data_IF_855801402739
#
_entry.id   IF_855801402739
#
_cell.length_a   1.000
_cell.length_b   1.000
_cell.length_c   1.000
_cell.angle_alpha   90.00
_cell.angle_beta   90.00
_cell.angle_gamma   90.00
#
_symmetry.space_group_name_H-M   'P 1'
#
loop_
_entity.id
_entity.type
_entity.pdbx_description
1 polymer ?
#
# COMPACT_ATOMS: atom_id res chain seq x y z
N UNK A 1 -0.87 64.64 29.38
CA UNK A 1 -0.14 63.79 29.03
C UNK A 1 -1.29 62.21 29.34
N UNK A 2 -1.87 61.83 28.80
CA UNK A 2 -1.15 60.46 28.28
C UNK A 2 -1.68 59.94 26.96
N UNK A 3 -2.69 60.55 26.26
CA UNK A 3 -3.70 60.34 25.41
C UNK A 3 -2.93 59.45 24.06
N UNK A 4 -1.64 59.99 23.85
CA UNK A 4 -0.97 58.90 22.58
C UNK A 4 -0.32 57.49 22.94
N UNK A 5 0.36 57.54 24.14
CA UNK A 5 0.02 56.24 24.48
C UNK A 5 -0.89 55.35 24.86
N UNK A 6 -2.00 55.78 25.08
CA UNK A 6 -3.32 54.66 25.40
C UNK A 6 -3.09 54.63 24.15
N UNK A 7 -3.50 55.30 22.92
CA UNK A 7 -4.24 55.07 21.64
C UNK A 7 -3.02 53.82 21.16
N UNK A 8 -1.62 54.07 21.20
CA UNK A 8 -0.50 53.18 21.04
C UNK A 8 -0.62 51.71 21.69
N UNK A 9 -1.20 51.58 22.84
CA UNK A 9 -1.73 50.59 23.41
C UNK A 9 -2.80 50.10 23.24
N UNK A 10 -3.67 50.28 22.64
CA UNK A 10 -5.19 50.00 22.13
C UNK A 10 -4.38 49.78 20.77
N UNK A 11 -3.89 50.05 19.86
CA UNK A 11 -3.40 49.61 18.44
C UNK A 11 -2.62 48.43 18.82
N UNK A 12 -1.60 47.92 19.90
CA UNK A 12 -0.93 47.09 20.39
C UNK A 12 -1.86 45.64 20.25
N UNK A 13 -2.84 46.32 20.94
CA UNK A 13 -3.94 44.86 21.29
C UNK A 13 -4.64 44.85 20.31
N UNK A 14 -4.94 45.23 19.44
CA UNK A 14 -5.57 45.31 18.07
C UNK A 14 -4.89 44.07 16.96
N UNK A 15 -3.77 44.48 16.91
CA UNK A 15 -2.77 44.04 16.40
C UNK A 15 -2.49 42.50 16.64
N UNK A 16 -2.42 42.57 18.34
CA UNK A 16 -2.07 41.30 18.58
C UNK A 16 -3.36 40.12 18.50
N UNK A 17 -4.69 40.87 18.74
CA UNK A 17 -6.04 39.92 18.70
C UNK A 17 -6.11 39.98 17.03
N UNK A 18 -5.65 40.24 16.48
CA UNK A 18 -5.79 40.29 14.87
C UNK A 18 -4.93 39.13 14.27
N UNK A 19 -3.47 39.05 14.67
CA UNK A 19 -2.59 37.89 14.91
C UNK A 19 -3.24 36.85 15.36
N UNK A 20 -4.26 36.87 16.54
CA UNK A 20 -4.60 35.71 17.07
C UNK A 20 -5.48 35.26 16.16
N UNK A 21 -6.42 36.07 16.03
CA UNK A 21 -7.61 35.61 14.93
C UNK A 21 -6.87 34.98 13.62
N UNK A 22 -5.60 35.29 13.16
CA UNK A 22 -5.22 35.09 11.81
C UNK A 22 -4.84 33.70 12.05
N UNK A 23 -3.79 33.57 13.72
CA UNK A 23 -3.46 32.48 13.96
C UNK A 23 -4.95 31.11 14.14
N UNK A 24 -5.48 31.56 14.58
CA UNK A 24 -7.04 30.76 14.63
C UNK A 24 -7.55 29.98 13.50
N UNK A 25 -7.60 31.19 12.34
CA UNK A 25 -7.61 30.70 11.14
C UNK A 25 -6.87 30.01 10.17
N UNK A 26 -5.67 30.02 10.86
CA UNK A 26 -4.59 29.17 10.20
C UNK A 26 -4.73 27.64 10.50
N UNK A 27 -5.16 27.55 11.58
CA UNK A 27 -5.19 26.04 12.44
C UNK A 27 -6.38 25.82 12.36
N UNK A 28 -7.52 26.71 12.15
CA UNK A 28 -8.48 25.64 11.73
C UNK A 28 -8.89 25.45 9.78
N UNK A 29 -7.99 26.22 9.28
CA UNK A 29 -7.65 25.56 7.66
C UNK A 29 -7.11 24.65 8.23
N UNK A 30 -5.66 24.22 8.30
CA UNK A 30 -5.03 23.51 8.51
C UNK A 30 -6.06 22.02 9.19
N UNK A 31 -6.97 21.90 10.27
CA UNK A 31 -7.74 21.20 11.00
C UNK A 31 -8.34 20.77 9.88
N UNK A 32 -9.27 21.56 9.56
CA UNK A 32 -10.01 21.00 8.19
C UNK A 32 -9.36 20.54 6.80
N UNK A 33 -8.14 21.05 6.59
CA UNK A 33 -6.97 20.12 5.36
C UNK A 33 -6.96 18.57 5.30
N UNK A 34 -6.19 18.53 6.79
CA UNK A 34 -6.19 17.15 7.73
C UNK A 34 -7.31 16.30 7.29
N UNK A 35 -8.27 17.11 8.04
CA UNK A 35 -9.73 15.83 8.37
C UNK A 35 -10.24 15.38 6.88
N UNK A 36 -10.21 16.55 5.83
CA UNK A 36 -10.68 16.32 4.06
C UNK A 36 -9.32 15.09 4.13
N UNK A 37 -8.29 15.26 4.10
CA UNK A 37 -7.56 14.36 3.94
C UNK A 37 -7.86 12.90 4.20
N UNK A 38 -8.08 12.95 5.73
CA UNK A 38 -8.36 11.61 6.29
C UNK A 38 -9.65 11.11 5.53
N UNK A 39 -10.83 11.68 5.24
CA UNK A 39 -12.23 11.67 5.39
C UNK A 39 -11.74 11.48 3.21
N UNK A 40 -11.06 11.12 2.97
CA UNK A 40 -10.55 11.38 1.23
C UNK A 40 -9.82 9.46 1.49
N UNK A 41 -9.02 9.45 2.11
CA UNK A 41 -8.57 8.06 2.52
C UNK A 41 -9.46 7.23 2.84
N UNK A 42 -10.28 7.51 3.55
CA UNK A 42 -11.41 6.23 4.36
C UNK A 42 -12.19 6.14 2.88
N UNK A 43 -12.62 7.60 2.68
CA UNK A 43 -13.50 7.36 1.58
C UNK A 43 -12.55 6.09 0.23
N UNK A 44 -11.52 6.24 -0.03
CA UNK A 44 -11.00 5.28 -1.16
C UNK A 44 -11.18 4.12 -0.51
N UNK A 45 -10.52 3.96 0.43
CA UNK A 45 -10.67 2.82 1.41
C UNK A 45 -11.85 1.72 1.22
N UNK A 46 -13.08 2.39 1.32
CA UNK A 46 -13.84 1.83 1.72
C UNK A 46 -14.94 1.24 0.13
N UNK A 47 -14.44 2.41 -1.03
CA UNK A 47 -14.33 2.08 -2.23
C UNK A 47 -13.83 0.83 -2.98
N UNK A 48 -12.51 0.46 -2.35
CA UNK A 48 -11.95 -0.61 -2.35
C UNK A 48 -12.48 -1.53 -1.63
N UNK A 49 -13.33 -1.68 -0.46
CA UNK A 49 -13.48 -2.64 -0.23
C UNK A 49 -14.79 -2.85 -0.29
N UNK A 50 -15.57 -2.01 -1.32
CA UNK A 50 -16.67 -2.33 -1.97
C UNK A 50 -17.04 -3.10 -3.30
N UNK A 51 -15.88 -2.72 -3.79
CA UNK A 51 -15.05 -3.28 -4.72
C UNK A 51 -14.69 -4.48 -4.68
N UNK A 52 -14.04 -5.15 -3.61
CA UNK A 52 -13.46 -6.61 -3.79
C UNK A 52 -14.75 -7.39 -3.07
N UNK A 53 -15.87 -6.37 -2.30
CA UNK A 53 -17.21 -7.65 -2.06
C UNK A 53 -18.06 -7.60 -3.40
N UNK A 54 -17.93 -7.05 -4.54
CA UNK A 54 -18.35 -6.83 -5.92
C UNK A 54 -17.95 -7.59 -6.56
N UNK A 55 -16.91 -8.21 -6.66
CA UNK A 55 -15.43 -9.06 -7.28
C UNK A 55 -15.86 -10.51 -6.51
N UNK A 56 -16.87 -10.54 -5.24
CA UNK A 56 -16.89 -11.84 -4.60
C UNK A 56 -18.39 -12.67 -4.66
N UNK A 57 -19.08 -11.48 -5.11
CA UNK A 57 -20.49 -11.92 -5.56
C UNK A 57 -20.91 -13.00 -6.45
N UNK A 58 -21.79 -14.09 -6.26
CA UNK A 58 -21.99 -15.31 -6.96
C UNK A 58 -22.96 -14.78 -8.12
N UNK A 59 -22.71 -14.92 -9.59
CA UNK A 59 -23.67 -14.80 -10.42
C UNK A 59 -24.74 -15.33 -10.25
N UNK A 60 -25.14 -16.49 -9.54
CA UNK A 60 -25.93 -17.24 -9.46
C UNK A 60 -26.36 -18.33 -10.43
N UNK A 61 -25.42 -18.71 -10.92
CA UNK A 61 -25.34 -19.81 -12.10
C UNK A 61 -24.50 -20.67 -11.96
N UNK A 62 -24.71 -22.18 -10.52
CA UNK A 62 -23.90 -22.27 -9.93
C UNK A 62 -22.44 -23.20 -11.25
N UNK A 63 -22.69 -23.48 -12.43
CA UNK A 63 -21.28 -23.78 -13.30
C UNK A 63 -20.58 -23.03 -13.41
N UNK A 64 -21.18 -21.23 -13.56
CA UNK A 64 -20.09 -20.30 -14.08
C UNK A 64 -19.15 -19.98 -12.82
N UNK A 65 -20.20 -20.12 -11.33
CA UNK A 65 -19.36 -19.81 -9.93
C UNK A 65 -18.31 -20.76 -9.82
N UNK A 66 -19.00 -21.95 -9.95
CA UNK A 66 -17.94 -22.97 -10.16
C UNK A 66 -16.61 -22.68 -10.83
N UNK A 67 -16.71 -22.01 -12.36
CA UNK A 67 -15.64 -22.08 -12.87
C UNK A 67 -14.83 -20.94 -13.20
N UNK A 68 -15.72 -19.47 -12.23
CA UNK A 68 -15.05 -18.35 -11.77
C UNK A 68 -14.03 -18.82 -10.55
N UNK A 69 -14.40 -19.54 -9.79
CA UNK A 69 -13.72 -20.18 -8.45
C UNK A 69 -12.74 -20.70 -8.85
N UNK A 70 -12.60 -21.75 -10.20
CA UNK A 70 -11.81 -22.34 -10.55
C UNK A 70 -10.26 -21.78 -11.31
N UNK A 71 -10.77 -20.61 -11.51
CA UNK A 71 -9.51 -19.57 -12.55
C UNK A 71 -8.33 -19.32 -11.78
N UNK A 72 -8.94 -18.81 -10.29
CA UNK A 72 -7.85 -18.30 -9.36
C UNK A 72 -6.98 -19.92 -9.34
N UNK A 73 -6.95 -20.84 -8.69
CA UNK A 73 -6.25 -22.22 -9.02
C UNK A 73 -5.45 -22.68 -10.16
N UNK A 74 -6.45 -22.13 -11.27
CA UNK A 74 -5.88 -22.25 -12.49
C UNK A 74 -4.69 -21.07 -13.03
N UNK A 75 -4.60 -20.27 -12.92
CA UNK A 75 -3.85 -19.45 -12.98
C UNK A 75 -2.42 -19.32 -12.38
N UNK A 76 -2.42 -19.64 -10.34
CA UNK A 76 -1.56 -19.86 -10.01
C UNK A 76 -0.63 -21.52 -10.69
N UNK A 77 -1.50 -22.63 -10.64
CA UNK A 77 -0.41 -23.19 -11.68
C UNK A 77 0.18 -23.45 -12.53
N UNK A 78 -1.04 -22.87 -13.56
CA UNK A 78 -0.38 -22.41 -14.60
C UNK A 78 1.45 -21.91 -14.88
N UNK A 79 0.83 -20.13 -13.93
CA UNK A 79 2.16 -19.40 -13.80
C UNK A 79 3.36 -19.70 -13.00
N UNK A 80 2.52 -19.98 -11.74
CA UNK A 80 3.80 -20.23 -10.35
C UNK A 80 4.27 -21.19 -10.79
N UNK A 81 3.12 -22.65 -10.91
CA UNK A 81 3.66 -23.89 -10.51
C UNK A 81 4.95 -24.62 -11.59
N UNK A 82 3.70 -24.61 -12.76
CA UNK A 82 4.18 -25.02 -14.33
C UNK A 82 5.30 -24.05 -14.96
N UNK A 83 4.77 -23.04 -14.88
CA UNK A 83 5.97 -21.97 -16.08
C UNK A 83 6.85 -21.60 -15.41
N UNK A 84 6.67 -21.01 -14.31
CA UNK A 84 8.22 -20.46 -13.39
C UNK A 84 9.21 -21.34 -13.63
N UNK A 85 9.43 -22.75 -12.93
CA UNK A 85 10.18 -23.56 -12.82
C UNK A 85 10.85 -23.62 -14.17
N UNK A 86 9.83 -23.88 -15.37
CA UNK A 86 10.16 -24.41 -16.36
C UNK A 86 10.91 -23.31 -17.09
N UNK A 87 10.85 -22.27 -16.75
CA UNK A 87 11.85 -21.09 -17.33
C UNK A 87 12.56 -21.33 -17.11
N UNK A 88 13.05 -21.16 -15.31
CA UNK A 88 14.37 -21.38 -14.82
C UNK A 88 15.37 -22.51 -15.27
N UNK A 89 14.89 -24.11 -15.69
CA UNK A 89 15.12 -24.80 -15.74
C UNK A 89 15.71 -24.77 -16.96
N UNK A 90 14.91 -24.40 -17.93
CA UNK A 90 14.64 -24.14 -19.73
C UNK A 90 16.61 -22.92 -19.92
N UNK A 91 16.31 -21.72 -18.99
CA UNK A 91 17.34 -20.95 -18.64
C UNK A 91 18.95 -21.43 -18.25
N UNK A 92 18.85 -22.33 -17.36
CA UNK A 92 19.68 -22.83 -16.73
C UNK A 92 20.45 -24.27 -17.57
N UNK A 93 19.69 -24.70 -18.65
CA UNK A 93 20.12 -25.53 -19.68
C UNK A 93 20.37 -25.11 -20.94
N UNK A 94 19.70 -23.76 -21.09
CA UNK A 94 20.60 -22.95 -22.26
C UNK A 94 22.12 -22.75 -21.63
N UNK A 95 22.29 -22.05 -20.65
CA UNK A 95 23.62 -21.51 -20.10
C UNK A 95 24.68 -22.44 -20.07
N UNK A 96 24.22 -23.92 -19.66
CA UNK A 96 25.23 -24.60 -19.67
C UNK A 96 25.40 -25.45 -20.99
N UNK A 97 24.24 -25.19 -21.92
CA UNK A 97 24.75 -25.62 -23.58
C UNK A 97 25.92 -24.61 -24.00
N UNK A 98 25.37 -23.14 -23.89
CA UNK A 98 26.78 -22.44 -24.29
C UNK A 98 28.43 -22.45 -24.01
N UNK A 99 28.59 -23.32 -23.12
CA UNK A 99 29.68 -22.97 -22.19
C UNK A 99 30.17 -22.73 -21.14
N UNK A 100 29.07 -22.18 -20.13
CA UNK A 100 29.03 -21.85 -18.47
C UNK A 100 29.17 -22.96 -18.09
N UNK A 101 29.99 -22.69 -17.00
CA UNK A 101 30.14 -24.03 -15.87
C UNK A 101 29.07 -24.22 -15.33
N UNK A 102 28.38 -25.10 -15.05
CA UNK A 102 27.28 -25.54 -14.02
C UNK A 102 27.25 -24.65 -13.07
N UNK A 103 28.26 -24.27 -12.11
CA UNK A 103 28.38 -23.50 -10.55
C UNK A 103 27.56 -22.39 -11.40
N UNK A 104 28.20 -21.55 -12.09
CA UNK A 104 28.15 -20.39 -12.57
C UNK A 104 26.59 -19.99 -13.55
N UNK A 105 26.29 -21.10 -13.97
CA UNK A 105 25.45 -21.17 -14.49
C UNK A 105 24.11 -20.83 -13.53
N UNK A 106 23.75 -22.15 -12.48
CA UNK A 106 23.40 -21.68 -11.30
C UNK A 106 23.45 -20.10 -10.33
N UNK A 107 23.93 -19.66 -10.48
CA UNK A 107 24.35 -18.11 -9.62
C UNK A 107 23.41 -17.69 -10.49
N UNK A 108 23.67 -17.45 -11.87
CA UNK A 108 23.04 -16.69 -13.05
C UNK A 108 21.79 -17.17 -12.88
N UNK A 109 21.15 -18.09 -12.58
CA UNK A 109 20.04 -18.30 -12.67
C UNK A 109 19.35 -17.82 -11.33
N UNK A 110 20.07 -17.89 -10.79
CA UNK A 110 19.59 -17.16 -8.79
C UNK A 110 19.37 -16.18 -9.00
N UNK A 111 19.24 -14.88 -9.14
CA UNK A 111 19.79 -14.01 -9.96
C UNK A 111 18.96 -12.74 -8.80
N UNK A 112 19.39 -11.54 -8.94
CA UNK A 112 18.58 -10.30 -8.66
C UNK A 112 17.16 -10.34 -8.25
N UNK A 113 16.46 -11.18 -9.31
CA UNK A 113 15.08 -11.06 -9.41
C UNK A 113 14.55 -12.35 -8.79
N UNK A 114 14.77 -13.34 -8.80
CA UNK A 114 14.50 -14.58 -7.64
C UNK A 114 14.57 -13.66 -6.53
N UNK A 115 15.94 -13.61 -5.45
CA UNK A 115 15.92 -13.10 -4.29
C UNK A 115 15.01 -12.02 -4.26
N UNK A 116 14.43 -11.17 -4.79
CA UNK A 116 13.15 -10.10 -4.82
C UNK A 116 12.05 -11.07 -4.70
N UNK A 117 11.60 -11.79 -5.37
CA UNK A 117 10.51 -12.68 -5.55
C UNK A 117 10.22 -13.51 -3.98
N UNK A 118 11.91 -13.57 -3.67
CA UNK A 118 11.57 -14.64 -1.78
C UNK A 118 11.45 -13.55 -0.93
N UNK A 119 12.10 -12.06 -1.00
CA UNK A 119 12.17 -11.05 -0.34
C UNK A 119 10.42 -10.56 0.17
N UNK A 120 9.48 -10.92 -1.08
CA UNK A 120 8.21 -10.15 -1.57
C UNK A 120 7.60 -11.01 -0.66
N UNK A 121 7.98 -12.79 -0.90
CA UNK A 121 7.01 -13.89 -0.04
C UNK A 121 7.28 -13.33 1.62
N UNK A 122 8.48 -13.45 2.16
CA UNK A 122 9.06 -13.22 3.07
C UNK A 122 8.43 -12.08 3.55
N UNK A 123 8.03 -10.76 3.07
CA UNK A 123 7.79 -9.64 3.85
C UNK A 123 6.10 -10.21 3.57
N UNK A 124 5.30 -10.27 2.61
CA UNK A 124 4.11 -10.72 3.00
C UNK A 124 4.10 -11.66 4.10
N UNK A 125 4.71 -12.66 4.26
CA UNK A 125 4.18 -13.68 5.43
C UNK A 125 4.60 -13.13 6.80
N UNK A 126 5.43 -12.93 6.84
CA UNK A 126 5.84 -12.44 8.05
C UNK A 126 5.90 -10.81 8.35
N UNK A 127 4.95 -9.81 7.78
CA UNK A 127 5.20 -8.56 7.80
C UNK A 127 3.37 -8.57 8.35
N UNK A 128 2.52 -9.15 7.42
CA UNK A 128 1.00 -9.34 7.97
C UNK A 128 0.80 -9.43 10.10
N UNK A 129 1.72 -10.87 10.21
CA UNK A 129 1.55 -10.93 11.20
C UNK A 129 1.98 -9.71 12.27
N UNK A 130 2.75 -9.16 12.22
CA UNK A 130 3.22 -7.69 12.60
C UNK A 130 1.74 -6.74 13.13
N UNK A 131 0.85 -6.75 11.83
CA UNK A 131 -0.14 -6.06 12.07
C UNK A 131 -1.17 -6.99 12.96
N UNK A 132 -1.44 -7.43 12.23
CA UNK A 132 -2.16 -9.24 13.21
C UNK A 132 -1.94 -8.95 14.78
N UNK A 133 -1.05 -8.26 15.21
CA UNK A 133 -0.45 -8.25 17.05
C UNK A 133 -0.33 -6.81 17.52
N UNK A 134 -0.91 -6.07 16.53
CA UNK A 134 -1.15 -4.18 16.88
C UNK A 134 -2.19 -4.25 16.97
N UNK A 135 -3.70 -4.88 16.12
CA UNK A 135 -4.88 -5.33 16.39
C UNK A 135 -5.42 -5.52 17.51
N UNK A 136 -4.51 -6.92 17.95
CA UNK A 136 -4.82 -6.99 19.51
C UNK A 136 -4.72 -6.28 20.63
N UNK A 137 -3.59 -5.18 20.03
CA UNK A 137 -2.96 -4.74 21.59
C UNK A 137 -4.53 -2.81 21.71
N UNK A 138 -5.20 -2.84 20.77
CA UNK A 138 -5.76 -1.48 20.42
C UNK A 138 -7.14 -2.07 21.18
N UNK A 139 -8.03 -3.46 21.58
CA UNK A 139 -9.27 -3.86 21.99
C UNK A 139 -8.63 -4.13 23.62
#
# INVERSE_FOLDING_TARGET
MDRKNERKHELSMQDKAFEFQKLQGDQKIDEISTKGQMDWNTGALDALAESIKGQSAPSGVKWIDGFSKMMRPLITLQWVVLLYPAVIVAGFWLSVTSGISALDALVKCFGPPEKALVSGILNFWFLGRVFDKVDMRIK
#
